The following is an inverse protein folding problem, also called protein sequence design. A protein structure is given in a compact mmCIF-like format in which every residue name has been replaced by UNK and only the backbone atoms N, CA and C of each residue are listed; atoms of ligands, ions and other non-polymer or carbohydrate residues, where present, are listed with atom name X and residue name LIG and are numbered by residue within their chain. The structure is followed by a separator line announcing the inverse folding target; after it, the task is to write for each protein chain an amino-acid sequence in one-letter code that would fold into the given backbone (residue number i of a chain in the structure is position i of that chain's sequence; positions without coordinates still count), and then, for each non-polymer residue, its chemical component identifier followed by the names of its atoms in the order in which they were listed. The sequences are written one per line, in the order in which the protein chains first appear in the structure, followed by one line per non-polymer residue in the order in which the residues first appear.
data_IF_998453367283
#
_entry.id   IF_998453367283
#
_cell.length_a   1.000
_cell.length_b   1.000
_cell.length_c   1.000
_cell.angle_alpha   90.00
_cell.angle_beta   90.00
_cell.angle_gamma   90.00
#
_symmetry.space_group_name_H-M   'P 1'
#
loop_
_entity.id
_entity.type
_entity.pdbx_description
1 polymer ?
#
# COMPACT_ATOMS: atom_id res chain seq x y z
N UNK A 1 38.69 11.26 -8.54
CA UNK A 1 37.34 11.74 -8.85
C UNK A 1 36.47 10.51 -9.42
N UNK A 2 35.45 10.62 -8.81
CA UNK A 2 34.03 9.78 -9.14
C UNK A 2 32.94 10.70 -9.42
N UNK A 3 32.23 11.09 -10.51
CA UNK A 3 30.85 11.84 -11.00
C UNK A 3 30.01 11.64 -10.26
N UNK A 4 29.24 12.20 -9.66
CA UNK A 4 27.80 12.46 -9.71
C UNK A 4 27.27 12.26 -10.65
N UNK A 5 26.31 10.92 -10.97
CA UNK A 5 25.51 11.47 -12.37
C UNK A 5 24.21 11.59 -11.96
N UNK A 6 24.02 13.02 -12.10
CA UNK A 6 22.86 14.11 -11.64
C UNK A 6 21.44 13.56 -12.24
N UNK A 7 20.97 13.22 -11.15
CA UNK A 7 19.25 12.69 -11.51
C UNK A 7 18.62 13.36 -12.67
N UNK A 8 18.72 12.65 -13.76
CA UNK A 8 18.22 13.42 -15.16
C UNK A 8 16.21 13.55 -15.17
N UNK A 9 16.29 14.62 -15.66
CA UNK A 9 14.80 15.12 -15.53
C UNK A 9 14.03 14.01 -15.98
N UNK A 10 14.73 12.69 -16.84
CA UNK A 10 14.08 11.88 -17.32
C UNK A 10 13.70 10.44 -16.51
N UNK A 11 14.41 10.67 -15.08
CA UNK A 11 14.56 9.50 -14.22
C UNK A 11 12.81 10.09 -13.61
N UNK A 12 12.99 11.07 -13.03
CA UNK A 12 11.92 11.49 -12.11
C UNK A 12 10.80 11.98 -13.14
N UNK A 13 10.93 11.69 -14.18
CA UNK A 13 9.64 11.48 -15.35
C UNK A 13 9.22 9.91 -15.60
N UNK A 14 9.71 8.62 -15.46
CA UNK A 14 9.39 7.82 -15.31
C UNK A 14 9.28 7.36 -14.12
N UNK A 15 9.51 7.77 -12.71
CA UNK A 15 8.83 7.25 -11.71
C UNK A 15 7.68 8.11 -11.28
N UNK A 16 7.36 8.88 -11.57
CA UNK A 16 6.35 9.53 -11.90
C UNK A 16 5.08 9.04 -12.82
N UNK A 17 5.75 8.48 -13.93
CA UNK A 17 4.95 8.01 -15.08
C UNK A 17 4.68 6.31 -14.63
N UNK A 18 5.62 5.46 -13.98
CA UNK A 18 5.23 4.73 -13.82
C UNK A 18 4.19 4.52 -12.45
N UNK A 19 4.40 5.40 -11.43
CA UNK A 19 3.26 5.83 -10.76
C UNK A 19 1.99 5.98 -11.25
N UNK A 20 2.27 7.01 -12.03
CA UNK A 20 0.56 7.46 -13.16
C UNK A 20 0.20 6.27 -13.94
N UNK A 21 1.09 5.28 -13.88
CA UNK A 21 0.63 4.09 -14.99
C UNK A 21 0.40 2.80 -14.28
N UNK A 22 0.78 2.67 -12.68
CA UNK A 22 0.42 1.66 -11.62
C UNK A 22 -1.52 3.04 -11.90
N UNK A 23 -1.48 4.04 -11.39
CA UNK A 23 -2.59 4.51 -11.12
C UNK A 23 -3.39 4.64 -12.58
N UNK A 24 -3.31 4.85 -13.34
CA UNK A 24 -4.29 4.70 -14.57
C UNK A 24 -3.77 3.59 -14.93
N UNK A 25 -3.50 2.33 -15.24
CA UNK A 25 -3.88 0.50 -14.94
C UNK A 25 -5.26 0.61 -14.17
N UNK A 26 -4.48 0.96 -13.06
CA UNK A 26 -5.76 0.55 -11.82
C UNK A 26 -7.42 1.48 -12.08
N UNK A 27 -7.10 2.76 -12.70
CA UNK A 27 -8.71 3.21 -13.49
C UNK A 27 -9.33 2.75 -14.88
N UNK A 28 -8.20 1.86 -15.26
CA UNK A 28 -8.60 1.16 -16.59
C UNK A 28 -9.42 -0.21 -16.36
N UNK A 29 -8.50 -1.02 -14.98
CA UNK A 29 -9.49 -1.97 -14.60
C UNK A 29 -10.43 -1.69 -14.16
N UNK A 30 -10.62 -0.66 -13.55
CA UNK A 30 -12.23 -0.53 -12.86
C UNK A 30 -13.71 0.11 -14.03
N UNK A 31 -12.95 0.64 -14.99
CA UNK A 31 -14.01 0.90 -15.90
C UNK A 31 -14.26 -0.25 -16.95
N UNK A 32 -13.77 -1.45 -17.06
CA UNK A 32 -14.21 -2.48 -17.91
C UNK A 32 -14.88 -3.49 -17.25
N UNK A 33 -14.60 -3.44 -15.65
CA UNK A 33 -15.81 -4.44 -14.49
C UNK A 33 -16.94 -3.63 -14.48
N UNK A 34 -17.18 -2.27 -14.91
CA UNK A 34 -18.75 -1.56 -14.38
C UNK A 34 -19.33 -1.25 -15.87
N UNK A 35 -18.88 -1.48 -16.37
CA UNK A 35 -19.97 -2.11 -18.12
C UNK A 35 -20.76 -2.81 -18.26
N UNK A 36 -21.57 -2.88 -17.15
CA UNK A 36 -23.17 -3.59 -17.39
C UNK A 36 -23.96 -3.44 -16.55
N UNK A 37 -24.90 -2.69 -16.64
CA UNK A 37 -26.53 -2.71 -16.96
C UNK A 37 -27.18 -1.52 -17.31
N UNK A 38 -27.59 -1.39 -18.46
CA UNK A 38 -29.17 -0.53 -18.64
C UNK A 38 -29.82 -1.17 -18.98
N UNK A 39 -30.75 -0.83 -17.80
CA UNK A 39 -32.71 -1.72 -18.23
C UNK A 39 -33.63 -0.80 -18.56
N UNK A 40 -34.56 -0.10 -18.75
CA UNK A 40 -35.59 0.60 -18.71
C UNK A 40 -36.85 0.26 -18.16
N UNK A 41 -37.41 1.17 -17.52
CA UNK A 41 -38.75 0.80 -16.33
C UNK A 41 -40.23 0.25 -16.73
N UNK A 42 -40.69 0.23 -15.81
CA UNK A 42 -42.23 0.37 -16.12
C UNK A 42 -42.50 0.49 -14.21
N UNK A 43 -43.53 1.43 -14.35
CA UNK A 43 -44.12 1.13 -12.86
C UNK A 43 -45.41 0.55 -12.30
N UNK A 44 -45.57 0.51 -11.08
CA UNK A 44 -46.66 -0.23 -10.24
C UNK A 44 -46.51 -1.28 -9.30
N UNK A 45 -46.77 -1.16 -8.64
CA UNK A 45 -46.48 -2.55 -7.79
C UNK A 45 -45.24 -2.89 -6.90
N UNK A 46 -44.10 -2.09 -6.82
CA UNK A 46 -43.28 -2.57 -5.86
C UNK A 46 -41.98 -1.62 -5.25
N UNK A 47 -42.95 -2.27 -3.74
CA UNK A 47 -42.64 -1.89 -2.26
C UNK A 47 -41.84 -3.20 -1.73
N UNK A 48 -42.61 -4.22 -1.39
CA UNK A 48 -42.10 -5.54 -0.47
C UNK A 48 -40.47 -6.12 -1.44
N UNK A 49 -40.65 -6.36 -3.01
CA UNK A 49 -39.96 -7.06 -3.20
C UNK A 49 -38.35 -6.52 -3.52
N UNK A 50 -39.14 -4.95 -3.90
CA UNK A 50 -37.49 -3.72 -3.87
C UNK A 50 -36.99 -3.91 -2.54
N UNK A 51 -37.46 -3.75 -1.83
CA UNK A 51 -37.21 -3.52 -0.01
C UNK A 51 -36.17 -5.19 0.30
N UNK A 52 -36.42 -6.26 -0.37
CA UNK A 52 -36.27 -7.30 -0.50
C UNK A 52 -35.51 -7.70 -1.04
N UNK A 53 -34.98 -7.82 -1.96
CA UNK A 53 -33.88 -7.32 -2.86
C UNK A 53 -32.79 -6.37 -2.27
N UNK A 54 -33.18 -5.11 -2.01
CA UNK A 54 -32.35 -4.30 -1.52
C UNK A 54 -31.60 -4.54 -0.24
N UNK A 55 -32.50 -5.23 0.40
CA UNK A 55 -31.69 -5.81 1.75
C UNK A 55 -30.89 -7.36 1.01
N UNK A 56 -31.01 -8.27 0.55
CA UNK A 56 -30.35 -8.72 -0.34
C UNK A 56 -29.16 -8.40 -1.05
N UNK A 57 -29.35 -7.95 -1.76
CA UNK A 57 -28.13 -7.22 -1.88
C UNK A 57 -27.13 -6.20 -1.30
N UNK A 58 -28.08 -5.49 -0.56
CA UNK A 58 -26.83 -4.53 1.07
C UNK A 58 -26.10 -5.86 1.36
N UNK A 59 -26.65 -7.15 2.11
CA UNK A 59 -26.37 -8.55 2.52
C UNK A 59 -25.33 -9.17 2.14
N UNK A 60 -25.19 -9.05 0.91
CA UNK A 60 -24.28 -9.35 -0.35
C UNK A 60 -22.99 -8.54 -0.53
N UNK A 61 -23.30 -7.16 -0.55
CA UNK A 61 -22.26 -6.41 -0.62
C UNK A 61 -21.38 -6.47 0.72
N UNK A 62 -22.25 -6.03 1.75
CA UNK A 62 -21.54 -6.45 3.11
C UNK A 62 -20.56 -7.29 3.66
N UNK A 63 -21.06 -8.61 2.72
CA UNK A 63 -20.15 -9.88 3.53
C UNK A 63 -19.00 -9.68 2.10
N UNK A 64 -19.13 -9.21 1.22
CA UNK A 64 -17.98 -9.60 0.19
C UNK A 64 -16.18 -9.05 0.91
N UNK A 65 -15.73 -7.96 1.52
CA UNK A 65 -14.79 -7.27 1.96
C UNK A 65 -15.23 -7.90 3.27
N UNK A 66 -15.61 -8.54 3.99
CA UNK A 66 -15.25 -9.26 5.44
C UNK A 66 -15.45 -10.68 4.88
N UNK A 67 -15.62 -10.96 3.90
CA UNK A 67 -15.40 -12.27 3.31
C UNK A 67 -14.14 -12.67 2.39
N UNK A 68 -12.98 -12.00 2.42
CA UNK A 68 -12.20 -11.45 1.55
C UNK A 68 -11.22 -12.93 1.62
N UNK A 69 -11.41 -13.73 1.09
CA UNK A 69 -10.26 -15.44 1.05
C UNK A 69 -9.35 -15.16 0.60
N UNK A 70 -8.51 -13.75 0.07
CA UNK A 70 -7.05 -13.62 0.19
C UNK A 70 -6.59 -12.92 1.28
N UNK A 71 -7.09 -11.98 2.03
CA UNK A 71 -6.64 -11.63 3.10
C UNK A 71 -6.65 -12.51 4.37
N UNK A 72 -7.76 -13.58 4.53
CA UNK A 72 -8.12 -14.36 5.55
C UNK A 72 -6.87 -15.22 5.03
N UNK A 73 -6.18 -15.67 4.43
CA UNK A 73 -5.50 -16.88 3.72
C UNK A 73 -4.01 -16.84 3.32
N UNK A 74 -3.73 -14.95 3.11
CA UNK A 74 -2.56 -15.07 2.27
C UNK A 74 -1.94 -13.84 3.21
N UNK A 75 -2.67 -12.82 3.80
CA UNK A 75 -1.74 -11.60 3.99
C UNK A 75 -0.80 -11.59 5.22
N UNK A 76 -1.25 -12.76 6.33
CA UNK A 76 -0.44 -12.82 6.98
C UNK A 76 1.53 -13.19 7.23
N UNK A 77 1.10 -14.28 5.57
CA UNK A 77 2.08 -15.28 5.10
C UNK A 77 2.66 -13.83 4.74
N UNK A 78 2.51 -13.46 3.25
CA UNK A 78 2.89 -12.13 2.28
C UNK A 78 3.71 -10.99 3.72
N UNK A 79 3.06 -10.58 4.22
CA UNK A 79 2.95 -9.37 5.48
C UNK A 79 4.64 -9.77 6.29
N UNK A 80 4.30 -10.99 6.90
CA UNK A 80 5.19 -11.41 7.72
C UNK A 80 7.13 -11.79 6.54
N UNK A 81 6.84 -12.21 4.89
CA UNK A 81 7.63 -12.77 4.48
C UNK A 81 8.38 -11.21 4.13
N UNK A 82 7.43 -10.17 3.79
CA UNK A 82 7.75 -8.90 3.74
C UNK A 82 8.79 -8.22 4.33
N UNK A 83 8.30 -8.25 5.94
CA UNK A 83 8.88 -8.08 7.46
C UNK A 83 10.16 -8.45 7.46
N UNK A 84 10.30 -9.75 6.97
CA UNK A 84 11.67 -10.74 6.89
C UNK A 84 12.58 -10.61 6.20
N UNK A 85 12.27 -10.36 4.65
CA UNK A 85 13.26 -9.67 3.98
C UNK A 85 13.61 -8.25 4.17
N UNK A 86 12.79 -7.03 4.44
CA UNK A 86 13.14 -5.73 4.88
C UNK A 86 14.36 -6.10 5.97
N UNK A 87 14.38 -6.85 7.05
CA UNK A 87 14.86 -6.60 8.26
C UNK A 87 16.43 -7.74 7.49
N UNK A 88 16.44 -8.23 6.83
CA UNK A 88 16.97 -9.24 6.44
C UNK A 88 18.25 -8.53 4.92
N UNK A 89 17.72 -7.06 4.77
CA UNK A 89 18.59 -7.04 2.85
C UNK A 89 19.71 -6.42 3.31
N UNK A 90 19.65 -5.44 4.42
CA UNK A 90 20.64 -4.49 5.01
C UNK A 90 21.86 -5.05 6.12
N UNK A 91 22.16 -3.73 6.84
CA UNK A 91 22.97 -4.05 8.09
C UNK A 91 22.35 -4.57 9.42
N UNK A 92 22.52 -4.62 10.73
CA UNK A 92 21.69 -5.64 11.57
C UNK A 92 20.87 -4.12 12.24
N UNK A 93 20.00 -3.99 12.74
CA UNK A 93 18.90 -2.94 13.06
C UNK A 93 19.52 -2.85 14.35
N UNK A 94 20.02 -1.85 14.97
CA UNK A 94 20.32 -1.10 16.11
C UNK A 94 18.96 -0.45 16.61
N UNK A 95 18.98 -0.44 17.80
CA UNK A 95 17.77 0.13 18.51
C UNK A 95 17.60 1.43 18.92
N UNK A 96 18.91 2.43 18.36
CA UNK A 96 19.79 3.88 18.97
C UNK A 96 19.31 4.65 18.78
N UNK A 97 18.41 4.69 17.91
CA UNK A 97 17.86 5.96 16.95
C UNK A 97 16.83 6.47 17.70
N UNK A 98 17.35 7.73 17.94
CA UNK A 98 16.30 9.44 18.01
C UNK A 98 14.73 9.55 17.20
N UNK A 99 13.57 9.84 17.15
CA UNK A 99 12.46 9.94 16.68
C UNK A 99 12.98 10.97 15.44
N UNK A 100 13.52 11.35 14.80
CA UNK A 100 13.93 12.19 13.58
C UNK A 100 12.75 12.40 13.02
N UNK A 101 12.03 11.23 12.69
CA UNK A 101 10.87 11.41 11.71
C UNK A 101 9.53 10.73 12.12
N UNK A 102 8.98 10.61 13.27
CA UNK A 102 7.72 10.04 14.05
C UNK A 102 6.71 9.57 12.39
N UNK A 103 6.26 8.41 12.66
CA UNK A 103 5.02 8.06 11.98
C UNK A 103 4.17 8.74 12.88
N UNK A 104 2.88 9.62 12.46
CA UNK A 104 2.43 10.47 12.90
C UNK A 104 1.01 9.67 12.88
N UNK A 105 1.03 9.79 14.40
CA UNK A 105 0.28 8.52 15.60
C UNK A 105 -1.41 8.74 14.91
N UNK A 106 -1.53 9.60 14.27
CA UNK A 106 -2.92 9.68 13.81
C UNK A 106 -3.35 9.35 12.67
N UNK A 107 -2.16 9.24 12.00
CA UNK A 107 -2.21 8.33 10.56
C UNK A 107 -2.69 7.25 10.50
N UNK A 108 -2.16 6.44 11.12
CA UNK A 108 -2.17 4.83 11.58
C UNK A 108 -3.23 4.48 12.52
N UNK A 109 -3.28 5.65 14.11
CA UNK A 109 -4.40 4.94 14.46
C UNK A 109 -6.22 5.28 14.17
N UNK A 110 -6.27 6.54 13.03
CA UNK A 110 -7.40 6.79 12.62
C UNK A 110 -8.28 5.65 11.38
N UNK A 111 -7.28 5.09 10.67
CA UNK A 111 -7.26 3.94 9.56
C UNK A 111 -7.76 2.97 10.29
N UNK A 112 -7.18 2.61 11.65
CA UNK A 112 -6.89 0.99 12.41
C UNK A 112 -8.65 1.17 13.04
N UNK A 113 -9.22 2.35 12.94
CA UNK A 113 -10.69 2.31 13.38
C UNK A 113 -12.42 2.50 12.72
N UNK A 114 -11.29 2.16 10.80
CA UNK A 114 -12.51 2.76 10.20
C UNK A 114 -12.78 1.33 9.58
N UNK A 115 -14.12 2.24 8.86
CA UNK A 115 -14.55 0.70 8.37
C UNK A 115 -13.54 -0.01 7.44
N UNK A 116 -13.88 -1.76 7.25
CA UNK A 116 -12.78 -2.48 6.55
C UNK A 116 -12.21 -2.13 5.24
N UNK A 117 -13.13 -1.35 3.97
CA UNK A 117 -12.73 -1.36 3.02
C UNK A 117 -11.69 -0.08 3.16
N UNK A 118 -11.89 0.88 4.18
CA UNK A 118 -11.25 2.48 4.38
C UNK A 118 -9.64 1.75 4.65
N UNK A 119 -9.55 0.92 5.56
CA UNK A 119 -8.62 -0.10 6.46
C UNK A 119 -7.68 -0.86 4.92
N UNK A 120 -8.39 -1.41 3.80
CA UNK A 120 -7.80 -2.12 2.86
C UNK A 120 -7.28 -0.98 1.63
N UNK A 121 -8.03 0.12 1.75
CA UNK A 121 -7.87 1.07 0.82
C UNK A 121 -5.95 1.90 1.57
N UNK A 122 -6.36 2.05 2.66
CA UNK A 122 -5.25 2.58 3.32
C UNK A 122 -3.60 1.60 3.32
N UNK A 123 -4.19 0.23 3.44
CA UNK A 123 -2.89 -0.89 3.40
C UNK A 123 -2.34 -0.68 2.14
N UNK A 124 -3.10 -0.65 1.06
CA UNK A 124 -2.69 -0.90 -0.55
C UNK A 124 -2.32 0.01 -0.64
N UNK A 125 -2.12 1.88 -0.44
CA UNK A 125 -2.05 2.87 -0.64
C UNK A 125 -0.48 3.26 0.31
N UNK A 126 0.11 2.26 1.43
CA UNK A 126 0.99 2.48 2.26
C UNK A 126 2.41 1.39 1.49
N UNK A 127 1.40 0.10 1.27
CA UNK A 127 2.25 -0.88 0.54
C UNK A 127 2.59 -0.19 -0.45
N UNK A 128 1.76 0.41 -1.16
CA UNK A 128 2.57 1.10 -2.79
C UNK A 128 2.97 2.27 -2.09
N UNK A 129 3.34 3.18 -1.58
CA UNK A 129 4.39 4.85 -1.07
C UNK A 129 6.09 3.37 -0.74
N UNK A 130 5.38 2.19 -0.09
CA UNK A 130 6.34 1.76 0.06
C UNK A 130 8.03 0.81 -0.98
N UNK A 131 7.15 -0.27 -1.93
CA UNK A 131 7.30 -0.33 -3.07
C UNK A 131 8.11 0.73 -4.17
N UNK A 132 7.49 1.81 -4.32
CA UNK A 132 8.18 2.71 -5.03
C UNK A 132 9.17 3.34 -4.58
N UNK A 133 9.34 3.41 -2.72
CA UNK A 133 11.15 3.98 -2.35
C UNK A 133 11.97 3.03 -2.40
N UNK A 134 11.83 2.11 -2.55
CA UNK A 134 12.51 0.85 -2.94
C UNK A 134 12.89 0.47 -4.15
N UNK A 135 12.08 0.47 -4.94
CA UNK A 135 12.22 0.52 -6.67
C UNK A 135 13.60 0.60 -7.38
N UNK A 136 14.10 1.85 -7.11
CA UNK A 136 15.09 2.18 -7.47
C UNK A 136 16.18 2.62 -6.34
N UNK A 137 16.13 2.21 -5.37
CA UNK A 137 17.07 2.01 -4.13
C UNK A 137 18.48 1.38 -4.66
N UNK A 138 19.29 2.87 -4.69
CA UNK A 138 21.00 2.58 -5.09
C UNK A 138 21.75 2.96 -3.79
N UNK A 139 21.47 1.53 -3.11
CA UNK A 139 22.48 1.21 -1.87
C UNK A 139 23.29 0.02 -1.67
N UNK A 140 24.02 -0.36 -0.92
CA UNK A 140 24.86 -1.74 -0.68
C UNK A 140 24.00 -2.79 0.03
N UNK A 141 22.54 -2.69 -0.13
CA UNK A 141 21.70 -3.96 0.55
C UNK A 141 22.34 -4.99 -0.62
N UNK A 142 22.03 -6.07 0.12
CA UNK A 142 21.37 -7.50 -0.68
C UNK A 142 20.33 -7.31 -2.26
N UNK A 143 21.10 -7.45 -3.39
CA UNK A 143 19.75 -7.22 -4.49
C UNK A 143 18.96 -7.96 -4.35
N UNK A 144 18.98 -9.45 -4.42
CA UNK A 144 18.20 -10.56 -4.38
C UNK A 144 17.06 -10.44 -3.53
N UNK A 145 17.51 -10.27 -2.15
CA UNK A 145 16.73 -10.04 -1.17
C UNK A 145 15.70 -8.74 -1.05
N UNK A 146 16.55 -7.77 -1.50
CA UNK A 146 15.41 -6.36 -2.08
C UNK A 146 14.29 -6.74 -3.27
N UNK A 147 14.96 -7.45 -4.53
CA UNK A 147 14.27 -7.55 -4.94
C UNK A 147 12.92 -8.91 -5.12
N UNK A 148 13.21 -9.43 -3.97
CA UNK A 148 12.08 -10.95 -3.92
C UNK A 148 11.30 -9.88 -2.72
N UNK A 149 12.07 -9.21 -2.00
CA UNK A 149 11.02 -8.05 -1.06
C UNK A 149 9.96 -7.23 -1.88
N UNK A 150 10.28 -6.54 -2.71
CA UNK A 150 9.26 -6.29 -3.81
C UNK A 150 8.53 -6.86 -4.56
N UNK A 151 8.73 -8.15 -5.27
CA UNK A 151 7.97 -9.15 -5.42
C UNK A 151 6.88 -9.53 -4.52
N UNK A 152 7.29 -9.34 -3.59
CA UNK A 152 6.39 -10.08 -2.47
C UNK A 152 5.11 -9.13 -1.83
N UNK A 153 6.14 -7.88 -1.96
CA UNK A 153 4.62 -6.49 -1.88
C UNK A 153 4.04 -6.79 -2.65
N UNK A 154 4.32 -6.67 -4.34
CA UNK A 154 3.80 -6.15 -5.67
C UNK A 154 2.56 -7.68 -5.39
N UNK A 155 2.67 -8.87 -4.93
CA UNK A 155 1.64 -9.85 -4.79
C UNK A 155 0.90 -9.80 -3.56
N UNK A 156 1.47 -9.16 -2.61
CA UNK A 156 0.17 -8.32 -1.34
C UNK A 156 -0.50 -7.47 -1.84
N UNK A 157 0.21 -6.14 -2.64
CA UNK A 157 -0.99 -5.66 -3.27
C UNK A 157 -2.14 -5.90 -4.17
N UNK A 158 -1.29 -7.12 -5.11
CA UNK A 158 -2.30 -7.60 -6.21
C UNK A 158 -3.75 -8.76 -5.37
N UNK A 159 -3.46 -8.96 -3.67
CA UNK A 159 -4.16 -9.67 -3.20
C UNK A 159 -5.24 -9.14 -2.41
N UNK A 160 -4.68 -7.48 -2.00
CA UNK A 160 -5.44 -7.08 -1.28
C UNK A 160 -6.31 -5.96 -2.36
N UNK A 161 -5.92 -6.06 -3.63
CA UNK A 161 -6.91 -5.69 -4.90
C UNK A 161 -7.91 -6.72 -5.03
N UNK A 162 -8.09 -7.59 -5.25
CA UNK A 162 -8.70 -8.62 -5.42
C UNK A 162 -9.96 -9.09 -4.25
N UNK A 163 -9.78 -7.99 -3.27
CA UNK A 163 -10.88 -8.31 -2.61
C UNK A 163 -12.28 -7.23 -2.73
N UNK A 164 -11.92 -6.23 -3.73
CA UNK A 164 -12.82 -5.29 -4.04
C UNK A 164 -12.59 -4.33 -4.96
N UNK A 165 -13.65 -3.89 -5.38
CA UNK A 165 -13.19 -2.74 -6.21
C UNK A 165 -13.33 -1.20 -5.36
N UNK A 166 -12.16 -0.85 -5.10
CA UNK A 166 -12.26 0.35 -4.42
C UNK A 166 -12.13 1.45 -4.98
N UNK A 167 -12.66 2.43 -4.47
CA UNK A 167 -12.69 4.53 -4.76
C UNK A 167 -11.15 4.86 -4.26
N UNK A 168 -10.04 4.42 -4.92
CA UNK A 168 -8.95 5.16 -3.93
C UNK A 168 -8.84 6.54 -4.36
N UNK A 169 -8.79 7.28 -3.34
CA UNK A 169 -8.33 8.68 -3.10
C UNK A 169 -7.06 8.27 -2.18
N UNK A 170 -6.15 9.01 -2.93
CA UNK A 170 -4.63 9.54 -2.56
C UNK A 170 -5.17 10.19 -0.79
N UNK A 171 -4.02 9.28 0.15
CA UNK A 171 -4.34 9.71 1.54
C UNK A 171 -3.02 10.71 1.22
N UNK A 172 -3.40 12.19 1.28
CA UNK A 172 -2.21 13.23 1.47
C UNK A 172 -1.04 13.11 2.36
N UNK A 173 -1.84 13.15 3.87
CA UNK A 173 -1.08 12.42 5.10
C UNK A 173 0.56 11.44 4.71
N UNK A 174 -0.50 10.71 3.80
CA UNK A 174 0.61 9.22 3.91
C UNK A 174 1.56 9.37 2.82
N UNK A 175 1.14 10.28 1.70
CA UNK A 175 2.17 10.53 0.70
C UNK A 175 3.39 11.68 1.18
N UNK A 176 2.93 12.56 2.15
CA UNK A 176 3.75 13.53 2.77
C UNK A 176 4.98 12.60 3.46
N UNK A 177 4.36 11.85 4.05
CA UNK A 177 5.22 10.94 5.55
C UNK A 177 6.02 10.73 4.40
N UNK A 178 5.89 9.15 3.33
CA UNK A 178 6.96 9.26 2.35
C UNK A 178 7.62 9.57 1.08
N UNK A 179 7.04 11.26 1.17
CA UNK A 179 7.98 12.14 0.63
C UNK A 179 8.85 12.72 1.62
N UNK A 180 8.57 12.69 2.77
CA UNK A 180 10.24 13.14 3.73
C UNK A 180 10.76 11.97 3.76
N UNK A 181 10.91 10.53 3.80
CA UNK A 181 11.62 9.59 4.28
C UNK A 181 12.23 9.36 2.56
N UNK A 182 12.02 9.61 1.46
CA UNK A 182 12.78 9.77 0.31
C UNK A 182 13.30 11.19 0.16
N UNK A 183 13.16 12.33 0.58
CA UNK A 183 14.07 13.24 0.72
C UNK A 183 15.39 13.36 1.78
N UNK A 184 14.91 12.33 2.79
CA UNK A 184 16.41 12.43 3.62
C UNK A 184 17.11 11.00 2.95
N UNK A 185 16.97 10.22 2.01
CA UNK A 185 17.79 9.52 1.17
C UNK A 185 18.28 10.53 -0.39
N UNK A 186 17.46 11.25 -0.40
CA UNK A 186 18.46 12.43 -1.55
C UNK A 186 19.46 13.53 -0.66
N UNK A 187 19.06 13.99 0.35
CA UNK A 187 19.64 15.47 0.36
C UNK A 187 21.06 14.71 1.55
N UNK A 188 21.16 13.71 2.04
CA UNK A 188 22.14 13.27 2.27
C UNK A 188 23.17 12.57 1.71
N UNK A 189 24.18 13.38 0.82
CA UNK A 189 24.97 13.20 -0.11
C UNK A 189 26.25 11.93 0.89
N UNK A 190 27.17 12.60 1.73
CA UNK A 190 28.10 12.17 2.75
C UNK A 190 27.91 11.01 2.97
N UNK A 191 26.60 10.61 3.92
CA UNK A 191 26.10 9.50 4.58
C UNK A 191 24.74 8.94 4.01
N UNK A 192 24.56 8.81 2.80
CA UNK A 192 23.33 8.56 1.90
C UNK A 192 23.13 7.00 2.66
N UNK A 193 24.06 5.74 2.67
CA UNK A 193 24.03 4.37 3.31
C UNK A 193 23.49 4.42 4.56
N UNK A 194 23.99 5.60 5.47
CA UNK A 194 22.95 5.49 6.97
C UNK A 194 21.50 6.05 7.07
N UNK A 195 21.43 7.10 5.77
CA UNK A 195 20.29 7.55 5.52
C UNK A 195 19.10 6.86 5.45
N UNK A 196 19.41 5.85 4.47
CA UNK A 196 18.94 4.59 3.81
C UNK A 196 18.34 3.45 5.02
N UNK A 197 19.53 3.51 5.78
CA UNK A 197 19.61 2.74 7.61
C UNK A 197 18.43 3.32 8.11
N UNK A 198 18.74 4.76 8.63
CA UNK A 198 17.24 5.30 9.26
C UNK A 198 16.19 4.88 8.18
N UNK A 199 15.78 5.11 7.01
CA UNK A 199 14.41 4.92 6.13
C UNK A 199 13.99 3.47 6.32
N UNK A 200 15.02 2.49 6.20
CA UNK A 200 14.31 1.35 6.05
C UNK A 200 14.01 0.78 7.73
N UNK A 201 14.38 1.09 8.60
CA UNK A 201 13.81 1.26 10.48
C UNK A 201 12.52 1.47 10.05
N UNK A 202 12.53 3.03 9.66
CA UNK A 202 11.12 3.72 9.87
C UNK A 202 10.03 2.84 8.81
N UNK A 203 10.51 2.42 7.76
CA UNK A 203 9.35 1.47 7.24
C UNK A 203 9.02 0.17 7.85
N UNK A 204 10.27 -0.77 8.47
CA UNK A 204 9.49 -1.56 9.42
C UNK A 204 8.86 -1.03 11.03
N UNK A 205 9.34 -0.22 11.40
CA UNK A 205 8.28 0.57 12.15
C UNK A 205 6.71 0.47 12.03
N UNK A 206 6.86 1.22 10.55
CA UNK A 206 5.25 1.27 9.94
C UNK A 206 4.59 0.21 9.06
N UNK A 207 5.54 -1.01 8.88
CA UNK A 207 4.96 -1.65 8.17
C UNK A 207 4.25 -2.97 9.49
N UNK A 208 5.20 -3.10 10.94
CA UNK A 208 4.79 -3.53 11.68
C UNK A 208 3.18 -3.10 12.46
N UNK A 209 2.98 -1.26 12.23
CA UNK A 209 1.81 -1.20 12.35
C UNK A 209 0.57 -1.22 11.98
N UNK A 210 1.07 -1.71 10.51
CA UNK A 210 0.31 -2.57 9.68
C UNK A 210 -0.29 -3.96 10.00
N UNK A 211 0.19 -4.72 10.92
CA UNK A 211 -0.46 -5.75 11.78
C UNK A 211 -1.98 -5.62 12.23
N UNK A 212 -2.62 -4.75 12.68
CA UNK A 212 -3.72 -4.65 13.09
C UNK A 212 -4.94 -4.88 11.91
N UNK A 213 -4.31 -5.04 10.46
CA UNK A 213 -5.13 -5.40 9.71
C UNK A 213 -5.25 -7.38 9.90
N UNK A 214 -4.35 -8.07 9.88
CA UNK A 214 -4.23 -8.95 10.60
C UNK A 214 -5.33 -9.52 11.03
N UNK A 215 -5.62 -8.63 12.43
CA UNK A 215 -6.87 -9.13 13.46
C UNK A 215 -7.93 -9.07 12.79
N UNK A 216 -8.39 -8.46 11.84
CA UNK A 216 -9.76 -8.28 11.46
C UNK A 216 -10.05 -9.65 10.81
N UNK A 217 -9.45 -10.68 9.94
CA UNK A 217 -9.67 -12.07 9.35
C UNK A 217 -10.14 -13.06 10.82
N UNK A 218 -10.40 -12.45 11.90
CA UNK A 218 -10.82 -13.59 12.67
C UNK A 218 -12.28 -13.04 13.33
N UNK A 219 -13.06 -12.24 12.61
CA UNK A 219 -14.23 -11.68 12.64
C UNK A 219 -15.42 -12.84 12.28
#
# INVERSE_FOLDING_TARGET
MSGAIPETRAYKRRRAWRRDEIFQQQQQQQQLISGSSKSSGEHDTMDLRLVQLCLLLSALCFSSVLSCRWIKHMFQHHHGVSLDLIRKMGEKIHNDHEDINPIPYELINNHRRAEPEKQIVFVIQALVEITVLFDDAIVPWNAKKREHFLNVMHEEIKGLHSCGAYKMKRNKKLHLYFERLRHMTELNTEDRDHSWEIVRNRVISFMNQLEFFSVLTHV
#
